data_IF_653569011509
#
_entry.id   IF_653569011509
#
_cell.length_a   1.000
_cell.length_b   1.000
_cell.length_c   1.000
_cell.angle_alpha   90.00
_cell.angle_beta   90.00
_cell.angle_gamma   90.00
#
_symmetry.space_group_name_H-M   'P 1'
#
loop_
_entity.id
_entity.type
_entity.pdbx_description
1 polymer ?
#
# COMPACT_ATOMS: atom_id res chain seq x y z
N UNK A 1 -40.62 -18.61 -15.36
CA UNK A 1 -39.15 -19.07 -16.44
C UNK A 1 -39.16 -17.60 -16.72
N UNK A 2 -38.12 -17.11 -17.17
CA UNK A 2 -36.70 -17.43 -16.48
C UNK A 2 -35.96 -15.54 -16.25
N UNK A 3 -35.83 -14.78 -15.12
CA UNK A 3 -35.28 -13.24 -14.63
C UNK A 3 -33.85 -14.52 -14.58
N UNK A 4 -33.13 -15.08 -15.24
CA UNK A 4 -31.69 -15.31 -14.96
C UNK A 4 -31.22 -14.97 -16.25
N UNK A 5 -31.20 -13.98 -16.31
CA UNK A 5 -29.89 -13.26 -17.28
C UNK A 5 -29.19 -12.02 -16.43
N UNK A 6 -29.35 -11.46 -15.35
CA UNK A 6 -29.17 -10.21 -14.81
C UNK A 6 -28.16 -10.37 -13.53
N UNK A 7 -26.87 -11.77 -13.28
CA UNK A 7 -26.00 -12.01 -12.44
C UNK A 7 -24.57 -12.56 -13.14
N UNK A 8 -24.70 -11.46 -14.14
CA UNK A 8 -23.10 -11.60 -14.71
C UNK A 8 -22.91 -10.22 -14.38
N UNK A 9 -21.31 -10.03 -14.11
CA UNK A 9 -20.53 -8.64 -13.80
C UNK A 9 -21.18 -7.80 -12.77
N UNK A 10 -20.50 -8.55 -11.90
CA UNK A 10 -19.91 -7.42 -10.42
C UNK A 10 -18.75 -8.52 -9.35
N UNK A 11 -17.56 -8.78 -9.79
CA UNK A 11 -17.25 -9.28 -9.22
C UNK A 11 -15.75 -8.89 -9.61
N UNK A 12 -15.41 -7.21 -9.96
CA UNK A 12 -14.24 -7.28 -10.16
C UNK A 12 -13.86 -5.45 -9.73
N UNK A 13 -14.51 -5.40 -8.77
CA UNK A 13 -14.33 -3.65 -8.26
C UNK A 13 -13.09 -3.35 -7.51
N UNK A 14 -12.53 -4.73 -6.98
CA UNK A 14 -11.03 -4.60 -6.66
C UNK A 14 -9.71 -4.35 -6.91
N UNK A 15 -9.25 -4.07 -8.36
CA UNK A 15 -8.40 -3.98 -9.35
C UNK A 15 -8.31 -2.23 -9.11
N UNK A 16 -8.89 -1.37 -9.03
CA UNK A 16 -9.09 -0.23 -9.07
C UNK A 16 -8.48 0.94 -7.75
N UNK A 17 -8.55 0.33 -7.02
CA UNK A 17 -7.91 0.93 -5.53
C UNK A 17 -5.98 0.25 -5.83
N UNK A 18 -5.14 -0.50 -6.42
CA UNK A 18 -3.87 -0.95 -7.19
C UNK A 18 -3.23 -0.28 -7.91
N UNK A 19 -3.82 0.30 -8.69
CA UNK A 19 -3.41 1.51 -9.86
C UNK A 19 -3.26 2.88 -9.37
N UNK A 20 -4.26 3.14 -8.82
CA UNK A 20 -4.01 4.72 -7.71
C UNK A 20 -2.76 4.48 -6.38
N UNK A 21 -2.75 3.93 -5.36
CA UNK A 21 -1.77 3.58 -4.81
C UNK A 21 -0.15 3.19 -5.40
N UNK A 22 0.19 2.75 -6.38
CA UNK A 22 1.24 2.32 -7.03
C UNK A 22 1.76 3.61 -7.69
N UNK A 23 0.25 4.40 -8.42
CA UNK A 23 1.25 5.93 -8.27
C UNK A 23 1.35 7.08 -7.58
N UNK A 24 0.79 6.56 -6.22
CA UNK A 24 0.87 7.54 -4.93
C UNK A 24 2.62 6.96 -4.51
N UNK A 25 2.83 5.52 -4.17
CA UNK A 25 4.14 5.22 -3.99
C UNK A 25 4.63 5.26 -4.65
N UNK A 26 4.73 5.92 -6.17
CA UNK A 26 5.97 5.94 -6.89
C UNK A 26 6.16 7.32 -6.70
N UNK A 27 5.29 8.37 -5.88
CA UNK A 27 5.77 9.46 -5.25
C UNK A 27 6.18 10.34 -3.67
N UNK A 28 6.33 8.93 -3.78
CA UNK A 28 7.47 8.26 -2.33
C UNK A 28 8.90 8.93 -1.88
N UNK A 29 8.93 9.78 -1.14
CA UNK A 29 10.79 9.29 -0.84
C UNK A 29 11.18 8.61 -1.11
N UNK A 30 12.45 8.20 -1.29
CA UNK A 30 13.32 7.53 -1.33
C UNK A 30 13.48 6.62 -0.20
N UNK A 31 13.95 7.81 0.68
CA UNK A 31 13.61 6.91 2.17
C UNK A 31 12.78 6.03 2.78
N UNK A 32 11.00 6.50 2.40
CA UNK A 32 10.22 6.39 2.70
C UNK A 32 10.16 4.52 1.53
N UNK A 33 10.55 4.60 0.38
CA UNK A 33 10.24 3.22 0.16
C UNK A 33 11.00 2.40 0.53
N UNK A 34 12.28 2.77 0.65
CA UNK A 34 13.40 1.64 1.16
C UNK A 34 12.79 0.86 2.86
N UNK A 35 12.02 2.07 3.50
CA UNK A 35 11.50 1.86 4.53
C UNK A 35 10.06 1.10 4.76
N UNK A 36 9.51 1.03 3.41
CA UNK A 36 8.06 0.03 3.18
C UNK A 36 9.14 -0.90 2.10
N UNK A 37 9.96 -1.47 1.87
CA UNK A 37 10.12 -2.30 1.31
C UNK A 37 10.96 -3.25 2.21
N UNK A 38 11.76 -2.59 3.20
CA UNK A 38 12.21 -3.40 4.56
C UNK A 38 10.53 -4.15 5.10
N UNK A 39 9.97 -3.31 5.76
CA UNK A 39 8.58 -3.40 6.14
C UNK A 39 7.68 -4.65 5.66
N UNK A 40 8.04 -4.61 4.07
CA UNK A 40 6.97 -5.74 3.36
C UNK A 40 7.92 -7.05 3.56
N UNK A 41 9.04 -6.68 3.34
CA UNK A 41 9.82 -7.84 3.18
C UNK A 41 10.26 -8.24 4.78
N UNK A 42 10.22 -7.65 5.63
CA UNK A 42 9.74 -8.32 7.20
C UNK A 42 8.46 -8.74 7.80
N UNK A 43 7.37 -8.49 6.66
CA UNK A 43 6.15 -8.97 6.85
C UNK A 43 6.04 -9.91 5.96
N UNK A 44 6.95 -10.97 4.94
CA UNK A 44 6.70 -11.43 4.19
C UNK A 44 6.10 -11.15 2.75
N UNK A 45 5.64 -9.97 2.85
CA UNK A 45 4.89 -9.24 1.06
C UNK A 45 6.24 -8.77 0.37
N UNK A 46 5.57 -9.24 -0.78
CA UNK A 46 6.61 -8.36 -2.04
C UNK A 46 6.13 -6.98 -1.79
N UNK A 47 7.46 -5.49 -1.89
CA UNK A 47 6.86 -4.40 -2.38
C UNK A 47 5.94 -3.70 -3.41
N UNK A 48 5.50 -5.13 -4.43
CA UNK A 48 4.69 -4.81 -5.29
C UNK A 48 3.48 -5.71 -4.80
N UNK A 49 3.05 -6.25 -4.11
CA UNK A 49 1.91 -6.85 -3.46
C UNK A 49 1.29 -6.18 -2.36
N UNK A 50 0.24 -5.30 -3.47
CA UNK A 50 -0.61 -4.36 -2.42
C UNK A 50 -1.53 -5.27 -1.68
N UNK A 51 -2.53 -6.22 -2.33
CA UNK A 51 -3.32 -7.01 -1.66
C UNK A 51 -2.49 -7.82 -0.30
N UNK A 52 -1.22 -8.22 0.12
CA UNK A 52 -0.39 -8.40 0.85
C UNK A 52 -0.46 -7.22 1.97
N UNK A 53 0.02 -6.50 1.73
CA UNK A 53 0.78 -4.86 2.13
C UNK A 53 -0.16 -4.31 2.54
N UNK A 54 -1.75 -4.18 2.15
CA UNK A 54 -2.63 -3.75 2.46
C UNK A 54 -3.77 -4.60 3.42
N UNK A 55 -3.92 -5.89 3.00
CA UNK A 55 -4.41 -6.92 3.81
C UNK A 55 -3.92 -7.41 5.14
N UNK A 56 -3.76 -8.61 5.23
CA UNK A 56 -3.82 -8.85 7.06
C UNK A 56 -2.23 -8.26 7.43
N UNK A 57 -1.04 -8.00 6.68
CA UNK A 57 -0.03 -7.57 6.85
C UNK A 57 0.07 -6.00 7.21
N UNK A 58 -1.22 -5.80 6.54
CA UNK A 58 -1.24 -3.88 7.01
C UNK A 58 -0.56 -3.23 7.91
N UNK A 59 -0.85 -4.08 9.16
CA UNK A 59 -0.81 -3.11 10.48
C UNK A 59 0.54 -3.47 11.04
N UNK A 60 1.56 -4.74 10.78
CA UNK A 60 2.81 -4.82 11.20
C UNK A 60 3.24 -3.93 10.04
N UNK A 61 3.29 -3.60 8.93
CA UNK A 61 4.21 -3.16 7.80
C UNK A 61 3.68 -1.72 7.88
N UNK A 62 2.99 -1.30 8.28
CA UNK A 62 3.07 0.36 8.50
C UNK A 62 3.33 0.53 10.10
N UNK A 63 3.37 -0.06 10.91
CA UNK A 63 4.07 0.00 12.25
C UNK A 63 5.76 0.21 12.20
N UNK A 64 6.09 -0.80 11.32
CA UNK A 64 7.50 -1.13 11.28
C UNK A 64 7.77 -0.19 10.06
N UNK A 65 7.22 0.06 8.48
CA UNK A 65 7.87 1.41 7.87
C UNK A 65 7.18 2.85 8.60
N UNK A 66 6.58 2.84 9.65
CA UNK A 66 6.58 3.87 10.35
C UNK A 66 7.78 4.69 11.58
N UNK A 67 8.20 3.24 12.19
CA UNK A 67 9.11 3.46 12.89
C UNK A 67 10.33 3.45 11.98
N UNK A 68 10.70 2.84 10.76
CA UNK A 68 11.47 3.47 9.83
C UNK A 68 11.77 4.61 9.39
N UNK A 69 10.78 5.39 9.12
CA UNK A 69 10.56 6.45 8.75
C UNK A 69 11.33 7.57 9.51
N UNK A 70 10.22 7.23 10.90
CA UNK A 70 10.46 7.89 12.53
C UNK A 70 12.18 8.06 12.76
N UNK A 71 12.85 6.98 12.59
CA UNK A 71 14.36 6.73 12.84
C UNK A 71 15.19 6.93 12.02
N UNK A 72 14.95 6.87 10.62
CA UNK A 72 15.70 6.68 9.48
C UNK A 72 15.61 8.09 8.27
N UNK A 73 14.17 8.83 8.37
CA UNK A 73 13.82 9.67 7.47
C UNK A 73 13.86 11.08 7.57
N UNK A 74 14.13 12.12 7.01
CA UNK A 74 14.35 13.59 7.25
C UNK A 74 13.10 13.62 7.61
N UNK A 75 12.59 14.76 8.73
CA UNK A 75 11.10 14.92 8.92
C UNK A 75 10.41 15.27 7.63
N UNK A 76 11.03 16.25 6.69
CA UNK A 76 10.69 16.46 5.16
C UNK A 76 10.17 15.13 4.43
N UNK A 77 11.01 14.15 4.81
CA UNK A 77 10.73 13.02 3.96
C UNK A 77 9.15 12.68 4.51
N UNK A 78 8.72 12.49 6.24
CA UNK A 78 7.87 11.97 6.85
C UNK A 78 6.62 12.95 6.35
N UNK A 79 6.98 14.16 6.26
CA UNK A 79 5.81 15.58 5.59
C UNK A 79 5.51 14.92 4.17
N UNK A 80 6.26 14.77 3.47
CA UNK A 80 6.06 14.26 2.02
C UNK A 80 5.12 13.09 2.03
N UNK A 81 5.54 11.68 2.85
CA UNK A 81 5.37 10.83 2.68
C UNK A 81 3.49 10.86 3.53
N UNK A 82 3.01 11.61 4.33
CA UNK A 82 1.89 11.70 5.12
C UNK A 82 0.94 13.23 4.11
N UNK A 83 1.63 13.82 3.12
CA UNK A 83 1.10 14.38 2.28
C UNK A 83 0.91 13.70 1.26
N UNK A 84 1.21 12.44 0.66
CA UNK A 84 0.20 11.71 0.06
C UNK A 84 -0.50 10.58 0.82
N UNK A 85 -0.43 10.35 1.64
CA UNK A 85 -1.53 9.35 2.27
C UNK A 85 -2.43 9.67 2.99
N UNK A 86 -2.81 11.11 3.43
CA UNK A 86 -3.67 12.22 3.50
C UNK A 86 -4.84 12.54 2.54
#
# INVERSE_FOLDING_TARGET
>A
MQFTYAAISALLASVAYSQSIASEVAQLPSCALACLSTASSGAGCSIADFACQCGDAKDAITKSATSCIAAGCSASDALNTQKITT
#
